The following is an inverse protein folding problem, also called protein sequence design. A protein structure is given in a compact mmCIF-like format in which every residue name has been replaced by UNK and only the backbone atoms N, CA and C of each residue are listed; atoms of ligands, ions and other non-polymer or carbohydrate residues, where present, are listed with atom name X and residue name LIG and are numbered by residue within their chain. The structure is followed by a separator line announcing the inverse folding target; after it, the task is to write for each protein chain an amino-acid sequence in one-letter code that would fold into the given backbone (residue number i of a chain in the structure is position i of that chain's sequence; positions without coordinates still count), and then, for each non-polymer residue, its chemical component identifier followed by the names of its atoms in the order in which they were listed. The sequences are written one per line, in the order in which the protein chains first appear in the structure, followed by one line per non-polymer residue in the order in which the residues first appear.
data_IF_130452330044
#
_entry.id   IF_130452330044
#
_cell.length_a   1.000
_cell.length_b   1.000
_cell.length_c   1.000
_cell.angle_alpha   90.00
_cell.angle_beta   90.00
_cell.angle_gamma   90.00
#
_symmetry.space_group_name_H-M   'P 1'
#
loop_
_entity.id
_entity.type
_entity.pdbx_description
1 polymer ?
#
# COMPACT_ATOMS: atom_id res chain seq x y z
N UNK A 1 22.23 -23.80 -3.10
CA UNK A 1 20.46 -24.61 -3.01
C UNK A 1 19.35 -24.16 -3.64
N UNK A 2 19.04 -24.28 -4.84
CA UNK A 2 17.46 -23.83 -5.09
C UNK A 2 16.61 -23.83 -4.35
N UNK A 3 16.07 -22.42 -3.45
CA UNK A 3 14.91 -23.05 -2.73
C UNK A 3 13.61 -23.01 -3.85
N UNK A 4 12.59 -23.98 -3.24
CA UNK A 4 11.54 -24.25 -4.21
C UNK A 4 10.65 -22.85 -4.30
N UNK A 5 10.45 -22.32 -5.55
CA UNK A 5 9.18 -21.25 -5.53
C UNK A 5 8.22 -21.56 -4.57
N UNK A 6 8.17 -20.47 -3.44
CA UNK A 6 6.96 -20.11 -2.67
C UNK A 6 6.02 -20.30 -3.15
N UNK A 7 5.05 -20.53 -2.34
CA UNK A 7 2.99 -20.75 -2.96
C UNK A 7 2.90 -19.03 -2.38
N UNK A 8 2.44 -18.12 -3.85
CA UNK A 8 2.19 -16.69 -3.39
C UNK A 8 1.33 -16.88 -2.35
N UNK A 9 1.75 -15.84 -1.36
CA UNK A 9 1.19 -15.49 -0.40
C UNK A 9 0.63 -14.00 -0.03
N UNK A 10 -0.67 -14.08 0.55
CA UNK A 10 -0.97 -12.30 0.80
C UNK A 10 -2.27 -12.26 -0.43
N UNK A 11 -3.25 -13.46 -0.46
CA UNK A 11 -4.45 -13.57 -0.84
C UNK A 11 -4.99 -12.67 -0.06
N UNK A 12 -5.66 -11.08 -0.57
CA UNK A 12 -7.03 -10.66 0.77
C UNK A 12 -7.98 -10.92 0.02
N UNK A 13 -8.94 -11.05 0.31
CA UNK A 13 -10.42 -11.55 -0.04
C UNK A 13 -11.37 -10.10 1.43
N UNK A 14 -12.02 -9.18 0.58
CA UNK A 14 -12.98 -8.08 1.18
C UNK A 14 -14.18 -9.00 0.67
N UNK A 15 -15.10 -9.00 1.70
CA UNK A 15 -16.51 -9.81 1.46
C UNK A 15 -17.56 -8.54 2.00
N UNK A 16 -18.13 -7.79 1.68
CA UNK A 16 -19.11 -6.88 2.15
C UNK A 16 -18.37 -5.80 3.07
N UNK A 17 -17.97 -5.62 3.04
CA UNK A 17 -16.94 -4.82 4.35
C UNK A 17 -17.81 -3.42 4.54
N UNK A 18 -18.34 -3.17 5.44
CA UNK A 18 -19.08 -2.04 6.39
C UNK A 18 -18.33 -1.76 7.28
N UNK A 19 -18.30 -0.04 7.13
CA UNK A 19 -17.30 0.74 8.43
C UNK A 19 -17.89 1.97 8.72
N UNK A 20 -18.47 2.08 9.83
CA UNK A 20 -18.63 3.63 10.21
C UNK A 20 -18.00 4.05 11.41
N UNK A 21 -18.09 5.37 11.50
CA UNK A 21 -17.60 6.05 13.26
C UNK A 21 -18.66 6.73 13.28
N UNK A 22 -18.66 7.39 14.57
CA UNK A 22 -19.91 7.89 15.51
C UNK A 22 -20.49 7.19 16.28
N UNK A 23 -21.50 7.58 16.92
CA UNK A 23 -22.57 7.28 17.43
C UNK A 23 -24.07 7.65 17.31
N UNK A 24 -25.32 6.99 17.15
CA UNK A 24 -26.40 8.07 17.13
C UNK A 24 -26.67 8.48 15.75
N UNK A 25 -27.22 9.47 15.76
CA UNK A 25 -27.62 10.70 14.43
C UNK A 25 -26.42 10.81 14.18
N UNK A 26 -24.97 10.80 14.53
CA UNK A 26 -23.94 11.59 13.94
C UNK A 26 -22.72 10.80 13.08
N UNK A 27 -23.61 9.28 12.71
CA UNK A 27 -22.89 8.32 11.71
C UNK A 27 -22.69 8.81 10.29
N UNK A 28 -21.68 8.15 10.86
CA UNK A 28 -20.75 8.24 8.83
C UNK A 28 -20.05 6.95 8.80
N UNK A 29 -21.09 6.58 7.64
CA UNK A 29 -20.98 5.40 6.92
C UNK A 29 -19.59 5.65 5.57
N UNK A 30 -18.31 5.32 6.09
CA UNK A 30 -17.22 5.34 5.40
C UNK A 30 -16.82 4.30 4.54
N UNK A 31 -17.23 3.25 5.01
CA UNK A 31 -17.35 1.72 4.11
C UNK A 31 -18.40 1.19 3.96
N UNK A 32 -19.17 0.93 2.81
CA UNK A 32 -20.33 0.53 2.13
C UNK A 32 -20.49 -1.14 1.55
N UNK A 33 -20.48 -1.94 2.20
CA UNK A 33 -20.53 -3.09 1.42
C UNK A 33 -19.61 -3.39 0.22
N UNK A 34 -18.07 -3.16 0.78
CA UNK A 34 -16.93 -3.09 -0.17
C UNK A 34 -16.45 -4.18 -0.39
N UNK A 35 -16.73 -4.94 -1.83
CA UNK A 35 -16.35 -6.57 -1.88
C UNK A 35 -15.31 -6.14 -2.73
N UNK A 36 -13.84 -6.68 -2.44
CA UNK A 36 -13.03 -7.25 -3.63
C UNK A 36 -11.96 -7.74 -3.66
N UNK A 37 -11.28 -8.61 -3.91
CA UNK A 37 -10.44 -10.01 -4.34
C UNK A 37 -9.04 -9.41 -5.15
N UNK A 38 -8.48 -9.68 -4.02
CA UNK A 38 -6.87 -9.40 -4.63
C UNK A 38 -6.03 -10.67 -4.31
N UNK A 39 -5.11 -10.77 -5.80
CA UNK A 39 -4.66 -11.87 -5.95
C UNK A 39 -3.38 -11.70 -5.22
N UNK A 40 -2.54 -13.17 -4.34
CA UNK A 40 -1.56 -12.59 -4.21
C UNK A 40 -0.29 -12.80 -4.62
N UNK A 41 0.84 -11.94 -4.30
CA UNK A 41 1.68 -11.25 -5.25
C UNK A 41 1.30 -10.20 -6.51
N UNK A 42 -0.08 -9.71 -6.00
CA UNK A 42 -0.75 -8.31 -6.80
C UNK A 42 -0.10 -6.83 -6.84
N UNK A 43 0.26 -6.32 -7.05
CA UNK A 43 0.10 -4.76 -7.09
C UNK A 43 -1.63 -4.06 -7.47
N UNK A 44 -2.03 -3.77 -6.16
CA UNK A 44 -3.64 -3.43 -6.76
C UNK A 44 -3.88 -2.02 -6.15
N UNK A 45 -3.85 -0.82 -6.88
CA UNK A 45 -4.00 0.33 -7.00
C UNK A 45 -5.27 0.56 -6.42
N UNK A 46 -5.59 1.58 -5.58
CA UNK A 46 -6.65 2.27 -5.21
C UNK A 46 -6.88 3.58 -5.26
N UNK A 47 -7.87 4.12 -5.71
CA UNK A 47 -8.12 5.38 -6.18
C UNK A 47 -8.88 5.95 -6.34
N UNK A 48 -9.36 7.29 -6.26
CA UNK A 48 -10.63 7.99 -5.57
C UNK A 48 -10.71 9.15 -5.22
N UNK A 49 -12.08 10.04 -4.58
CA UNK A 49 -11.78 10.95 -4.53
C UNK A 49 -11.52 11.47 -2.92
N UNK A 50 -10.86 12.52 -2.46
CA UNK A 50 -10.14 12.66 -1.20
C UNK A 50 -11.49 11.99 -0.40
N UNK A 51 -11.13 11.88 1.07
CA UNK A 51 -12.27 11.28 2.39
C UNK A 51 -13.06 10.66 1.90
N UNK A 52 -13.12 9.66 1.08
CA UNK A 52 -14.14 8.46 0.54
C UNK A 52 -13.89 7.65 1.08
N UNK A 53 -12.95 7.33 2.22
CA UNK A 53 -12.81 5.94 2.87
C UNK A 53 -11.93 5.06 2.72
N UNK A 54 -10.48 5.36 1.60
CA UNK A 54 -9.49 4.19 0.81
C UNK A 54 -8.66 4.13 2.32
N UNK A 55 -8.61 4.85 3.11
CA UNK A 55 -7.79 4.91 4.16
C UNK A 55 -8.15 3.81 4.94
N UNK A 56 -9.39 3.94 5.41
CA UNK A 56 -10.42 3.78 6.32
C UNK A 56 -10.22 2.23 6.11
N UNK A 57 -10.45 1.66 3.99
CA UNK A 57 -10.17 0.20 4.32
C UNK A 57 -9.15 -0.86 4.52
N UNK A 58 -7.69 0.14 4.04
CA UNK A 58 -6.73 -0.24 4.54
C UNK A 58 -6.36 -0.16 5.80
N UNK A 59 -6.62 0.39 6.69
CA UNK A 59 -6.58 0.82 8.40
C UNK A 59 -7.65 -0.86 8.79
N UNK A 60 -8.57 -1.45 8.32
CA UNK A 60 -9.13 -2.24 8.36
C UNK A 60 -8.43 -3.45 8.04
N UNK A 61 -7.93 -3.61 6.97
CA UNK A 61 -6.89 -4.72 6.41
C UNK A 61 -5.24 -4.92 7.22
N UNK A 62 -5.20 -4.03 7.62
CA UNK A 62 -4.05 -3.62 8.78
C UNK A 62 -4.16 -4.14 10.44
N UNK A 63 -5.87 -3.98 10.01
CA UNK A 63 -6.17 -4.55 11.91
C UNK A 63 -5.78 -3.18 12.58
N UNK A 64 -5.93 -2.10 12.60
CA UNK A 64 -5.83 -0.62 13.41
C UNK A 64 -7.35 -0.66 13.67
N UNK A 65 -8.04 -1.29 13.03
CA UNK A 65 -9.95 -1.24 13.51
C UNK A 65 -10.39 -2.36 13.18
N UNK A 66 -11.58 -2.47 13.55
CA UNK A 66 -12.62 -3.88 12.72
C UNK A 66 -13.10 -3.20 12.32
N UNK A 67 -14.26 -4.20 11.33
CA UNK A 67 -15.55 -3.86 10.64
C UNK A 67 -16.95 -3.86 11.65
N UNK A 68 -17.99 -3.24 10.79
CA UNK A 68 -19.34 -3.35 11.14
C UNK A 68 -20.13 -4.25 11.19
N UNK A 69 -19.95 -4.52 9.57
CA UNK A 69 -20.05 -5.81 8.67
C UNK A 69 -19.54 -6.24 8.27
N UNK A 70 -19.93 -7.61 7.22
CA UNK A 70 -18.81 -7.80 6.49
C UNK A 70 -17.56 -8.56 7.17
N UNK A 71 -16.46 -8.89 6.16
CA UNK A 71 -15.43 -9.38 6.66
C UNK A 71 -14.35 -9.49 6.01
N UNK A 72 -12.95 -9.39 6.00
CA UNK A 72 -11.61 -9.58 5.69
C UNK A 72 -11.08 -10.76 5.89
N UNK A 73 -10.53 -11.08 5.00
CA UNK A 73 -9.51 -12.57 4.84
C UNK A 73 -8.22 -12.20 4.34
N UNK A 74 -7.09 -13.29 4.53
CA UNK A 74 -6.01 -13.16 4.43
C UNK A 74 -4.87 -14.34 4.06
N UNK A 75 -5.41 -14.82 2.60
CA UNK A 75 -5.03 -16.25 2.30
C UNK A 75 -5.49 -17.75 2.83
N UNK A 76 -6.79 -16.98 2.99
CA UNK A 76 -8.58 -17.72 3.24
C UNK A 76 -8.67 -17.50 5.02
N UNK A 77 -7.83 -17.15 5.86
CA UNK A 77 -7.55 -16.53 6.93
C UNK A 77 -7.93 -15.61 7.47
N UNK A 78 -9.65 -15.43 8.36
CA UNK A 78 -10.26 -14.63 8.56
C UNK A 78 -9.77 -13.52 9.70
N UNK A 79 -9.72 -12.44 9.22
CA UNK A 79 -8.66 -11.57 9.78
C UNK A 79 -9.53 -10.79 11.01
N UNK A 80 -10.95 -9.89 10.18
CA UNK A 80 -11.95 -9.42 10.81
C UNK A 80 -13.46 -9.74 10.33
N UNK A 81 -14.28 -9.81 11.23
CA UNK A 81 -15.35 -10.08 10.97
C UNK A 81 -16.38 -10.58 12.44
N UNK A 82 -17.35 -11.79 11.69
CA UNK A 82 -18.35 -11.98 12.62
C UNK A 82 -17.44 -12.73 13.36
N UNK A 83 -17.83 -12.94 14.90
CA UNK A 83 -17.12 -13.50 15.98
C UNK A 83 -15.21 -13.38 16.00
N UNK A 84 -15.09 -12.06 15.17
CA UNK A 84 -13.48 -11.56 15.14
C UNK A 84 -13.85 -10.31 15.12
N UNK A 85 -14.27 -9.18 16.04
CA UNK A 85 -14.40 -7.97 15.46
C UNK A 85 -13.33 -6.90 15.82
N UNK A 86 -12.49 -7.38 16.25
CA UNK A 86 -10.69 -6.67 15.55
C UNK A 86 -9.90 -7.49 15.24
N UNK A 87 -9.46 -7.30 13.78
CA UNK A 87 -8.26 -7.88 12.81
C UNK A 87 -7.14 -7.17 14.13
N UNK A 88 -6.28 -8.48 14.72
CA UNK A 88 -5.24 -7.96 15.50
C UNK A 88 -4.41 -7.88 14.36
N UNK A 89 -3.22 -6.64 15.13
CA UNK A 89 -2.08 -5.99 14.11
C UNK A 89 -1.49 -8.07 13.85
N UNK A 90 -0.53 -7.63 12.96
CA UNK A 90 0.52 -8.84 12.50
C UNK A 90 1.47 -8.51 11.66
N UNK A 91 2.65 -9.35 11.67
CA UNK A 91 3.83 -9.12 11.06
C UNK A 91 3.90 -9.39 9.73
N UNK A 92 2.50 -10.03 9.45
CA UNK A 92 2.38 -10.49 7.88
C UNK A 92 1.53 -9.17 7.11
N UNK A 93 1.09 -8.32 7.73
CA UNK A 93 0.85 -7.14 6.76
C UNK A 93 1.89 -5.75 7.42
N UNK A 94 2.61 -5.24 6.51
CA UNK A 94 2.88 -4.02 6.85
C UNK A 94 2.62 -2.52 6.44
N UNK A 95 2.44 -1.73 7.28
CA UNK A 95 2.05 -0.28 6.52
C UNK A 95 2.98 0.82 6.42
N UNK A 96 2.85 1.42 5.05
CA UNK A 96 3.91 2.53 5.30
C UNK A 96 3.01 3.50 5.02
N UNK A 97 3.04 4.82 6.41
CA UNK A 97 2.18 5.81 5.96
C UNK A 97 2.23 6.81 5.35
N UNK A 98 1.45 7.41 4.79
CA UNK A 98 2.31 8.86 4.38
C UNK A 98 2.98 9.65 5.08
N UNK A 99 2.99 9.92 6.17
CA UNK A 99 3.57 10.96 6.96
C UNK A 99 5.28 10.69 7.01
N UNK A 100 5.37 9.18 7.03
CA UNK A 100 6.54 8.59 7.45
C UNK A 100 6.65 8.25 8.80
N UNK A 101 7.32 7.22 9.13
CA UNK A 101 7.31 6.31 10.29
C UNK A 101 8.92 5.55 10.96
N UNK A 102 9.96 6.44 10.30
CA UNK A 102 11.23 6.47 10.62
C UNK A 102 11.61 6.49 12.08
N UNK A 103 11.82 5.90 13.22
CA UNK A 103 12.11 6.15 14.64
C UNK A 103 13.31 7.16 14.59
N UNK A 104 13.31 8.24 14.61
CA UNK A 104 14.46 10.06 14.37
C UNK A 104 15.56 9.62 15.41
N UNK A 105 15.64 8.88 16.78
CA UNK A 105 16.21 8.48 17.33
C UNK A 105 17.09 7.03 17.40
N UNK A 106 16.94 6.80 15.92
CA UNK A 106 17.55 5.35 15.25
C UNK A 106 18.16 6.06 13.99
N UNK A 107 19.70 5.26 14.28
CA UNK A 107 20.47 4.99 12.50
C UNK A 107 19.52 4.20 11.26
N UNK A 108 19.70 4.63 10.21
CA UNK A 108 18.69 3.95 8.43
C UNK A 108 19.11 2.67 9.15
N UNK A 109 20.51 2.00 9.49
CA UNK A 109 20.68 0.47 9.61
C UNK A 109 19.66 -0.01 11.32
N UNK A 110 19.69 0.51 12.17
CA UNK A 110 19.12 0.37 13.11
C UNK A 110 17.26 0.52 13.04
N UNK A 111 16.91 1.07 11.84
CA UNK A 111 15.65 1.39 12.15
C UNK A 111 15.32 0.20 10.98
N UNK A 112 15.58 -0.25 9.96
CA UNK A 112 15.53 -1.51 9.17
C UNK A 112 15.52 -2.89 9.90
N UNK A 113 16.68 -2.80 10.69
CA UNK A 113 16.91 -4.14 11.80
C UNK A 113 16.07 -4.21 12.72
N UNK A 114 15.36 -3.32 13.08
CA UNK A 114 14.34 -3.10 14.16
C UNK A 114 13.14 -4.46 14.15
N UNK A 115 12.43 -4.12 13.18
CA UNK A 115 11.70 -5.54 13.26
C UNK A 115 12.04 -6.66 13.78
N UNK A 116 12.55 -7.57 12.56
CA UNK A 116 12.72 -8.76 13.33
C UNK A 116 13.94 -8.93 14.58
N UNK A 117 14.71 -7.98 15.23
CA UNK A 117 15.20 -8.20 16.59
C UNK A 117 13.78 -8.11 17.60
N UNK A 118 12.96 -7.73 17.37
CA UNK A 118 11.88 -7.15 18.49
C UNK A 118 11.28 -8.45 18.45
N UNK A 119 10.46 -8.55 16.73
CA UNK A 119 9.85 -10.24 16.95
C UNK A 119 10.65 -11.36 17.77
N UNK A 120 11.96 -11.02 17.44
CA UNK A 120 13.18 -12.81 18.03
C UNK A 120 13.21 -13.24 16.66
N UNK A 121 12.68 -12.67 15.52
CA UNK A 121 12.97 -14.23 14.17
C UNK A 121 14.08 -13.97 13.88
N UNK A 122 15.17 -12.85 14.35
CA UNK A 122 16.43 -12.97 13.88
C UNK A 122 17.47 -12.25 15.04
N UNK A 123 18.61 -12.63 15.36
CA UNK A 123 19.06 -12.44 16.19
C UNK A 123 19.80 -10.64 15.74
N UNK A 124 20.64 -9.70 16.67
CA UNK A 124 21.19 -8.80 16.10
C UNK A 124 21.82 -8.23 15.46
N UNK A 125 22.61 -9.61 15.38
CA UNK A 125 23.79 -9.46 14.50
C UNK A 125 23.33 -10.31 13.06
N UNK A 126 22.90 -11.02 12.43
CA UNK A 126 22.17 -11.15 11.54
C UNK A 126 20.91 -10.47 10.71
N UNK A 127 20.45 -9.68 11.71
CA UNK A 127 19.16 -8.79 11.15
C UNK A 127 19.94 -7.66 11.13
N UNK A 128 21.44 -6.95 11.40
CA UNK A 128 21.98 -5.98 10.75
C UNK A 128 22.65 -6.44 9.92
N UNK A 129 23.12 -7.29 9.51
CA UNK A 129 23.74 -7.58 8.53
C UNK A 129 22.73 -8.17 7.07
N UNK A 130 21.66 -8.38 7.35
CA UNK A 130 20.74 -8.52 6.14
C UNK A 130 20.35 -7.14 5.38
N UNK A 131 20.02 -6.35 6.50
CA UNK A 131 19.70 -5.09 6.61
C UNK A 131 21.04 -3.98 5.49
N UNK A 132 21.84 -4.06 6.27
CA UNK A 132 23.03 -3.80 5.14
C UNK A 132 22.97 -4.15 3.60
N UNK A 133 22.37 -6.14 3.50
CA UNK A 133 22.46 -6.28 2.28
C UNK A 133 21.43 -5.31 1.50
N UNK A 134 19.89 -5.41 2.19
CA UNK A 134 18.81 -4.62 1.72
C UNK A 134 19.19 -3.68 1.80
N UNK A 135 19.69 -2.39 2.07
CA UNK A 135 19.96 -1.19 2.04
C UNK A 135 20.95 -1.27 0.05
N UNK A 136 21.78 -1.56 0.57
CA UNK A 136 22.68 -1.57 -0.49
C UNK A 136 22.09 -2.26 -1.74
N UNK A 137 21.12 -2.92 -2.02
CA UNK A 137 20.16 -3.70 -3.07
C UNK A 137 19.45 -2.41 -3.54
N UNK A 138 18.65 -1.73 -2.84
CA UNK A 138 18.02 -0.37 -2.36
C UNK A 138 18.77 1.04 -3.10
N UNK A 139 19.93 0.71 -3.36
CA UNK A 139 21.42 2.38 -3.75
C UNK A 139 21.21 2.82 -2.39
N UNK A 140 21.10 2.36 -1.36
CA UNK A 140 21.20 3.49 -0.02
C UNK A 140 22.53 3.33 0.74
N UNK A 141 23.89 2.73 0.09
CA UNK A 141 24.99 2.48 -0.01
C UNK A 141 25.72 4.02 0.68
N UNK A 142 26.28 4.24 1.99
CA UNK A 142 26.51 5.06 2.82
C UNK A 142 25.50 5.89 3.48
N UNK A 143 24.21 5.25 3.64
CA UNK A 143 23.13 5.83 4.51
C UNK A 143 23.20 5.06 5.87
N UNK A 144 24.35 4.03 6.16
CA UNK A 144 23.74 3.06 7.25
C UNK A 144 23.78 3.39 8.45
N UNK A 145 24.55 4.53 8.84
CA UNK A 145 24.74 5.16 9.84
C UNK A 145 23.96 6.66 9.69
N UNK A 146 23.57 7.28 8.99
CA UNK A 146 22.55 7.95 9.14
C UNK A 146 21.34 8.35 9.72
N UNK A 147 21.09 9.40 10.37
CA UNK A 147 19.61 9.74 11.21
C UNK A 147 18.82 9.91 10.09
N UNK A 148 17.19 9.69 10.37
CA UNK A 148 16.50 9.91 9.57
C UNK A 148 16.31 12.01 9.37
N UNK A 149 16.63 12.75 9.91
CA UNK A 149 16.99 13.92 10.18
C UNK A 149 17.60 14.49 9.16
N UNK A 150 18.95 13.62 8.80
CA UNK A 150 20.27 14.10 7.73
C UNK A 150 20.01 13.63 6.60
N UNK A 151 18.25 13.10 6.39
CA UNK A 151 18.66 12.37 5.08
C UNK A 151 17.33 13.18 3.96
N UNK A 152 16.84 13.24 2.76
CA UNK A 152 15.80 13.58 1.88
C UNK A 152 14.49 13.04 2.35
N UNK A 153 13.65 13.58 1.69
CA UNK A 153 12.58 12.49 1.92
C UNK A 153 11.85 11.36 1.09
N UNK A 154 12.95 11.57 -0.46
CA UNK A 154 13.39 10.25 -0.88
C UNK A 154 13.95 9.31 -0.32
N UNK A 155 15.17 9.25 0.22
CA UNK A 155 16.22 9.24 1.39
C UNK A 155 15.23 8.39 2.15
N UNK A 156 14.34 9.13 3.06
CA UNK A 156 13.82 8.08 4.01
C UNK A 156 12.73 7.17 3.96
N UNK A 157 11.97 7.56 2.20
CA UNK A 157 10.76 6.82 1.72
C UNK A 157 11.57 5.22 1.25
N UNK A 158 12.74 5.48 0.59
CA UNK A 158 13.31 4.32 0.26
C UNK A 158 13.55 3.36 1.46
N UNK A 159 14.34 4.09 2.56
CA UNK A 159 14.20 3.47 3.96
C UNK A 159 12.78 3.00 4.59
N UNK A 160 11.94 2.96 4.60
CA UNK A 160 10.41 2.91 4.70
C UNK A 160 10.26 1.70 4.14
N UNK A 161 9.88 1.73 2.85
CA UNK A 161 10.23 0.43 2.08
C UNK A 161 11.04 -0.65 2.58
N UNK A 162 12.46 -0.30 2.74
CA UNK A 162 13.19 -1.34 3.00
C UNK A 162 12.87 -1.76 4.40
N UNK A 163 12.65 -1.14 5.56
CA UNK A 163 12.03 -1.40 6.78
C UNK A 163 10.91 -2.20 6.50
N UNK A 164 10.27 -2.41 5.74
CA UNK A 164 9.06 -2.64 5.85
C UNK A 164 9.42 -4.85 5.29
N UNK A 165 9.86 -4.48 4.12
CA UNK A 165 10.15 -5.75 3.57
C UNK A 165 11.27 -6.21 4.46
N UNK A 166 12.24 -5.53 5.17
CA UNK A 166 12.74 -6.59 5.87
C UNK A 166 12.10 -7.42 6.87
N UNK A 167 10.72 -7.58 7.05
CA UNK A 167 10.03 -8.09 8.30
C UNK A 167 9.44 -9.50 7.30
N UNK A 168 9.40 -9.32 5.87
CA UNK A 168 9.10 -10.45 5.07
C UNK A 168 7.57 -10.62 4.97
N UNK A 169 6.89 -9.62 5.09
CA UNK A 169 5.50 -9.37 5.03
C UNK A 169 5.02 -10.04 3.87
N UNK A 170 3.39 -10.84 4.00
CA UNK A 170 2.63 -10.97 2.85
C UNK A 170 2.15 -10.23 2.28
N UNK A 171 2.19 -8.78 2.72
CA UNK A 171 1.54 -8.00 2.16
C UNK A 171 1.93 -6.58 2.94
N UNK A 172 2.03 -5.75 1.14
CA UNK A 172 2.52 -4.41 2.11
C UNK A 172 1.30 -3.36 1.59
N UNK A 173 0.83 -2.61 2.73
CA UNK A 173 -0.12 -1.38 2.74
C UNK A 173 0.38 0.16 2.61
N UNK A 174 0.34 0.54 1.57
CA UNK A 174 1.04 1.67 0.87
C UNK A 174 -0.22 3.10 0.99
N UNK A 175 -0.16 4.12 1.91
CA UNK A 175 -0.78 4.88 2.16
C UNK A 175 -0.56 6.55 1.39
N UNK A 176 -0.66 6.95 0.12
CA UNK A 176 -0.06 7.91 -0.91
C UNK A 176 1.31 8.01 -0.45
N UNK A 177 2.27 7.34 -0.50
CA UNK A 177 3.19 6.74 -0.07
C UNK A 177 4.36 8.13 -0.90
N UNK A 178 3.94 8.02 -2.16
CA UNK A 178 5.02 9.11 -3.13
C UNK A 178 4.28 11.10 -2.72
N UNK A 179 3.42 11.00 -1.96
CA UNK A 179 2.33 12.22 -2.18
C UNK A 179 3.49 13.35 -2.48
N UNK A 180 4.65 13.78 -1.45
CA UNK A 180 5.58 14.60 -1.10
C UNK A 180 6.55 14.43 -2.09
N UNK A 181 6.56 13.88 -3.20
CA UNK A 181 8.10 13.65 -3.85
C UNK A 181 7.80 14.02 -5.18
N UNK A 182 8.96 15.14 -5.56
CA UNK A 182 9.02 15.56 -6.90
C UNK A 182 9.26 14.80 -8.27
N UNK A 183 8.67 14.86 -9.18
CA UNK A 183 8.76 13.96 -10.22
C UNK A 183 9.70 12.89 -10.90
N UNK A 184 10.79 13.08 -10.44
CA UNK A 184 11.97 12.54 -10.57
C UNK A 184 12.47 11.74 -9.75
N UNK A 185 12.41 12.31 -8.65
CA UNK A 185 12.01 11.22 -7.27
C UNK A 185 11.43 10.74 -7.11
N UNK A 186 10.01 10.43 -7.62
CA UNK A 186 9.05 9.16 -7.90
C UNK A 186 9.26 8.74 -8.96
N UNK A 187 9.80 8.75 -9.95
CA UNK A 187 10.14 7.79 -11.08
C UNK A 187 11.19 6.82 -10.54
N UNK A 188 12.23 7.39 -9.87
CA UNK A 188 13.45 6.34 -8.99
C UNK A 188 12.34 5.44 -7.90
N UNK A 189 11.80 5.59 -7.37
CA UNK A 189 11.15 5.14 -6.38
C UNK A 189 10.12 4.10 -7.26
N UNK A 190 9.51 4.42 -8.05
CA UNK A 190 8.80 3.47 -8.89
C UNK A 190 9.18 2.35 -9.38
N UNK A 191 10.46 2.50 -9.93
CA UNK A 191 11.36 1.54 -10.38
C UNK A 191 12.26 1.14 -8.78
N UNK A 192 12.56 1.38 -7.90
CA UNK A 192 12.78 0.80 -6.96
C UNK A 192 11.50 -0.58 -6.00
N UNK A 193 10.30 -0.03 -5.95
CA UNK A 193 9.23 -0.74 -5.82
C UNK A 193 9.24 -1.91 -6.77
N UNK A 194 9.12 -1.60 -7.99
CA UNK A 194 8.62 -2.93 -8.99
C UNK A 194 9.75 -3.78 -8.65
N UNK A 195 11.49 -3.13 -8.42
CA UNK A 195 12.63 -4.52 -8.01
C UNK A 195 12.25 -5.21 -7.57
N UNK A 196 11.51 -3.99 -6.14
CA UNK A 196 11.79 -5.01 -4.28
C UNK A 196 10.39 -5.80 -4.50
N UNK A 197 9.07 -5.78 -5.47
CA UNK A 197 8.29 -6.28 -6.32
C UNK A 197 8.43 -7.79 -6.35
N UNK A 198 9.50 -7.67 -7.82
CA UNK A 198 9.76 -8.59 -8.32
C UNK A 198 10.91 -9.65 -7.61
N UNK A 199 11.31 -9.22 -6.86
CA UNK A 199 12.24 -10.46 -6.09
C UNK A 199 11.24 -10.95 -4.65
N UNK A 200 10.61 -10.66 -3.89
CA UNK A 200 9.93 -10.51 -3.13
C UNK A 200 8.67 -10.71 -3.22
N UNK A 201 7.80 -10.68 -4.33
CA UNK A 201 6.04 -11.08 -4.83
C UNK A 201 5.17 -10.78 -3.81
N UNK A 202 5.85 -9.74 -3.06
CA UNK A 202 4.80 -9.01 -1.97
C UNK A 202 3.61 -8.56 -2.52
N UNK A 203 2.17 -9.01 -1.97
CA UNK A 203 1.12 -8.64 -2.36
C UNK A 203 1.48 -6.85 -1.91
N UNK A 204 0.44 -5.79 -2.82
CA UNK A 204 0.55 -4.70 -2.41
C UNK A 204 -0.48 -3.95 -2.38
N UNK A 205 -1.37 -3.45 -1.51
CA UNK A 205 -2.29 -2.73 -1.97
C UNK A 205 -1.80 -0.79 -1.58
N UNK A 206 -2.03 -0.40 -2.66
CA UNK A 206 -1.65 1.37 -3.05
C UNK A 206 -2.31 2.03 -3.20
N UNK A 207 -2.88 2.90 -1.69
CA UNK A 207 -3.47 4.21 -2.24
C UNK A 207 -2.76 5.27 -2.73
N UNK A 208 -3.60 5.78 -3.86
CA UNK A 208 -2.79 7.02 -4.72
C UNK A 208 -3.93 8.01 -5.24
N UNK A 209 -3.88 9.66 -5.36
CA UNK A 209 -4.60 9.94 -5.96
C UNK A 209 -3.53 10.44 -7.94
N UNK A 210 -2.51 9.97 -7.77
CA UNK A 210 -1.83 10.28 -9.01
C UNK A 210 -2.27 8.84 -10.05
N UNK A 211 -3.07 8.84 -10.58
CA UNK A 211 -3.46 7.94 -12.34
C UNK A 211 -2.57 7.38 -12.79
N UNK A 212 -1.44 8.59 -13.30
CA UNK A 212 -0.50 7.89 -14.13
C UNK A 212 0.54 6.80 -13.11
N UNK A 213 0.38 7.28 -12.02
CA UNK A 213 1.28 6.19 -10.72
C UNK A 213 0.96 5.24 -11.10
N UNK A 214 -0.91 5.69 -10.82
CA UNK A 214 -1.56 3.84 -10.53
C UNK A 214 -1.83 2.79 -11.44
N UNK A 215 -1.66 3.49 -13.29
CA UNK A 215 -1.69 2.81 -14.47
C UNK A 215 -0.15 2.38 -14.62
N UNK A 216 0.93 2.96 -14.27
CA UNK A 216 2.53 2.60 -14.43
C UNK A 216 2.62 1.81 -13.43
N UNK A 217 2.48 1.38 -12.05
CA UNK A 217 2.85 0.57 -11.30
C UNK A 217 1.21 -0.72 -11.08
N UNK A 218 0.37 -0.47 -11.76
CA UNK A 218 -0.29 -1.66 -11.07
C UNK A 218 -1.16 -2.70 -11.99
N UNK A 219 -1.23 -3.62 -11.36
CA UNK A 219 -1.78 -5.02 -12.34
C UNK A 219 -2.97 -4.45 -12.36
N UNK A 220 -3.96 -3.80 -11.51
CA UNK A 220 -5.49 -3.34 -11.50
C UNK A 220 -5.03 -1.76 -11.13
N UNK A 221 -6.11 -1.33 -11.50
CA UNK A 221 -6.68 -0.05 -10.99
C UNK A 221 -7.94 0.00 -10.44
N UNK A 222 -7.91 -0.21 -9.40
CA UNK A 222 -9.70 -0.14 -8.55
C UNK A 222 -9.96 1.16 -8.20
N UNK A 223 -11.22 2.41 -8.95
CA UNK A 223 -11.84 3.03 -8.84
C UNK A 223 -13.06 3.01 -7.80
N UNK A 224 -12.81 3.49 -6.44
CA UNK A 224 -13.33 3.85 -5.36
C UNK A 224 -14.50 4.64 -5.70
N UNK A 225 -15.85 4.80 -5.02
CA UNK A 225 -16.48 5.89 -5.30
C UNK A 225 -16.74 7.15 -3.93
N UNK A 226 -17.33 8.15 -4.39
CA UNK A 226 -16.94 8.96 -3.30
C UNK A 226 -17.59 8.66 -2.24
N UNK A 227 -18.00 9.22 -0.53
CA UNK A 227 -18.70 8.44 0.48
C UNK A 227 -20.11 7.86 0.07
N UNK A 228 -20.26 6.72 0.64
CA UNK A 228 -19.33 5.84 1.29
C UNK A 228 -18.15 4.92 0.52
N UNK A 229 -17.71 4.20 0.62
CA UNK A 229 -16.46 3.72 -0.12
C UNK A 229 -16.90 2.33 -0.64
N UNK A 230 -16.85 2.64 -1.83
CA UNK A 230 -16.89 1.19 -2.36
C UNK A 230 -16.38 1.00 -4.13
N UNK A 231 -15.86 -0.29 -4.30
CA UNK A 231 -15.60 -0.27 -5.73
C UNK A 231 -16.49 0.10 -6.61
N UNK A 232 -15.98 1.51 -7.45
CA UNK A 232 -17.54 1.88 -8.73
C UNK A 232 -16.59 0.91 -10.00
N UNK A 233 -15.35 0.94 -9.98
CA UNK A 233 -14.79 0.17 -11.02
C UNK A 233 -13.53 -0.11 -11.28
N UNK A 234 -13.23 -1.60 -11.66
CA UNK A 234 -11.94 -2.14 -11.46
C UNK A 234 -11.82 -2.37 -13.22
N UNK A 235 -10.07 -1.68 -13.57
CA UNK A 235 -9.45 -1.46 -14.41
C UNK A 235 -8.16 -2.56 -14.65
N UNK A 236 -8.18 -3.42 -15.80
CA UNK A 236 -6.91 -4.29 -15.73
C UNK A 236 -5.91 -3.85 -16.54
N UNK A 237 -4.97 -3.02 -16.02
CA UNK A 237 -3.65 -2.91 -16.69
C UNK A 237 -2.99 -3.83 -17.10
N UNK A 238 -3.14 -4.27 -19.08
CA UNK A 238 -2.85 -5.10 -19.61
C UNK A 238 -1.24 -4.82 -20.10
N UNK A 239 -1.12 -3.62 -19.85
CA UNK A 239 0.80 -3.79 -20.21
C UNK A 239 1.66 -4.68 -19.59
N UNK A 240 2.60 -4.37 -20.69
CA UNK A 240 3.84 -5.42 -20.63
C UNK A 240 4.61 -5.09 -19.08
N UNK A 241 5.48 -6.52 -18.64
CA UNK A 241 6.03 -6.25 -17.18
C UNK A 241 7.56 -6.90 -18.12
N UNK A 242 8.48 -6.23 -17.25
CA UNK A 242 8.46 -5.31 -16.31
C UNK A 242 8.74 -4.15 -17.08
N UNK A 243 7.62 -2.72 -16.19
CA UNK A 243 7.38 -1.55 -16.50
C UNK A 243 8.72 -0.79 -16.61
N UNK A 244 8.20 -0.29 -17.91
CA UNK A 244 9.90 1.07 -18.25
C UNK A 244 8.93 1.95 -18.47
N UNK A 245 9.39 3.02 -18.25
CA UNK A 245 9.42 4.77 -18.26
C UNK A 245 9.12 4.73 -20.15
N UNK A 246 9.66 4.01 -20.91
CA UNK A 246 9.51 4.27 -22.39
C UNK A 246 7.86 3.95 -22.96
N UNK A 247 6.87 3.40 -21.82
CA UNK A 247 5.28 2.65 -21.81
C UNK A 247 4.56 4.24 -21.28
N UNK A 248 5.20 4.98 -21.02
CA UNK A 248 4.46 6.42 -20.38
C UNK A 248 3.82 7.06 -21.75
N UNK A 249 4.35 7.35 -22.70
CA UNK A 249 4.00 7.80 -23.96
C UNK A 249 2.90 7.21 -24.40
N UNK A 250 2.93 5.97 -24.65
CA UNK A 250 2.42 5.23 -25.45
C UNK A 250 0.52 5.26 -25.43
N UNK A 251 -0.03 4.80 -26.79
CA UNK A 251 -1.70 5.10 -27.03
C UNK A 251 -2.58 4.17 -25.68
N UNK A 252 -2.17 3.15 -25.30
CA UNK A 252 -2.75 2.32 -24.17
C UNK A 252 -2.72 2.67 -22.75
N UNK A 253 -1.23 3.36 -22.37
CA UNK A 253 -1.13 3.66 -21.55
C UNK A 253 -1.79 4.88 -21.25
N UNK A 254 -1.91 6.42 -22.16
CA UNK A 254 -2.62 7.08 -22.07
C UNK A 254 -4.44 6.43 -22.12
N UNK A 255 -4.73 5.99 -22.76
CA UNK A 255 -6.04 5.33 -22.92
C UNK A 255 -6.48 4.61 -21.37
N UNK A 256 -5.99 3.99 -20.54
CA UNK A 256 -5.92 3.90 -19.06
C UNK A 256 -5.81 4.67 -18.20
N UNK A 257 -4.92 5.35 -18.73
CA UNK A 257 -5.25 6.61 -17.50
C UNK A 257 -6.25 7.25 -17.66
N UNK A 258 -6.74 7.83 -19.08
CA UNK A 258 -8.18 8.68 -19.41
C UNK A 258 -9.20 7.56 -18.53
N UNK A 259 -9.27 6.44 -18.90
CA UNK A 259 -10.64 6.09 -18.19
C UNK A 259 -10.23 5.48 -16.55
N UNK A 260 -9.17 5.56 -15.81
CA UNK A 260 -9.50 6.02 -14.69
C UNK A 260 -9.71 7.35 -13.99
N UNK A 261 -8.64 8.44 -15.29
CA UNK A 261 -9.13 10.06 -15.55
C UNK A 261 -10.96 9.97 -14.67
N UNK A 262 -11.70 9.70 -15.86
CA UNK A 262 -13.31 9.67 -16.46
C UNK A 262 -13.96 9.42 -15.24
N UNK A 263 -13.20 7.98 -14.81
CA UNK A 263 -14.14 6.96 -13.17
C UNK A 263 -13.87 8.35 -12.17
N UNK A 264 -13.54 8.49 -11.94
CA UNK A 264 -12.49 9.27 -10.73
C UNK A 264 -13.34 10.89 -10.32
N UNK A 265 -13.38 11.32 -12.09
CA UNK A 265 -13.59 12.52 -12.31
C UNK A 265 -15.56 12.57 -12.27
N UNK A 266 -16.10 11.63 -12.46
CA UNK A 266 -17.82 11.48 -11.86
C UNK A 266 -18.16 11.52 -10.94
N UNK A 267 -17.24 11.04 -9.78
CA UNK A 267 -17.24 10.43 -8.01
C UNK A 267 -16.45 11.95 -7.60
N UNK A 268 -15.80 12.84 -8.41
CA UNK A 268 -15.58 14.01 -7.36
C UNK A 268 -16.90 15.13 -8.02
N UNK A 269 -17.23 14.73 -8.51
CA UNK A 269 -18.48 15.73 -9.14
C UNK A 269 -19.27 15.41 -8.51
N UNK A 270 -19.83 13.81 -8.34
CA UNK A 270 -20.70 14.11 -7.19
C UNK A 270 -20.47 14.21 -5.29
N UNK A 271 -19.10 13.77 -5.24
CA UNK A 271 -18.93 14.71 -3.86
C UNK A 271 -19.33 15.90 -3.64
N UNK A 272 -18.93 16.38 -4.83
CA UNK A 272 -19.32 18.06 -4.94
C UNK A 272 -20.53 18.61 -4.73
N UNK A 273 -21.40 17.72 -5.87
CA UNK A 273 -22.58 17.98 -5.99
C UNK A 273 -23.54 17.58 -4.33
N UNK A 274 -23.00 16.89 -3.46
CA UNK A 274 -23.76 16.25 -1.97
C UNK A 274 -22.84 17.24 -0.97
N UNK A 275 -22.27 18.27 -1.46
CA UNK A 275 -21.46 19.23 -0.80
C UNK A 275 -20.73 18.33 0.41
N UNK A 276 -19.71 17.59 0.17
CA UNK A 276 -18.63 17.31 0.76
C UNK A 276 -17.59 17.92 0.07
N UNK A 277 -17.22 18.52 1.59
CA UNK A 277 -15.47 19.03 1.47
C UNK A 277 -14.64 18.61 1.56
N UNK A 278 -13.64 18.41 0.29
CA UNK A 278 -12.52 18.09 0.46
C UNK A 278 -11.50 18.69 1.51
N UNK A 279 -11.21 17.92 2.44
CA UNK A 279 -10.81 17.39 3.83
C UNK A 279 -9.55 17.08 3.89
#
# INVERSE_FOLDING_TARGET
MNAAPSTPRGAIKIDQAVKFYGSGGSRVLAVDHCSLDIAAGEICMIVGPSGCGKTTLLNAIAGFHGLNGGAIHLDGRLLCGPGREKAGIGPDRIVVFQNGALFPWMTTLENVAFGPVVQKTANRVDALEKARRMLADAGLRGYENAYPGETSSGVRRRIEIVRALMNDPAVLLLDEPYRALDSLTKSVMHDALLEAHARNKVTIFFITHDLEEAVFLGRRVVVMTSRPCRPKRIIDVDLPYPRRHDIVGGERFRRLVREATDAVHEEALKAFELGEKEG
#
